data_IF_441528009364
#
_entry.id   IF_441528009364
#
_cell.length_a   1.000
_cell.length_b   1.000
_cell.length_c   1.000
_cell.angle_alpha   90.00
_cell.angle_beta   90.00
_cell.angle_gamma   90.00
#
_symmetry.space_group_name_H-M   'P 1'
#
loop_
_entity.id
_entity.type
_entity.pdbx_description
1 polymer ?
#
# COMPACT_ATOMS: atom_id res chain seq x y z
N UNK A 1 -5.24 -69.60 73.91
CA UNK A 1 -6.29 -68.98 73.55
C UNK A 1 -5.52 -68.00 72.79
N UNK A 2 -5.77 -67.93 71.77
CA UNK A 2 -4.89 -66.52 71.16
C UNK A 2 -5.95 -65.72 70.31
N UNK A 3 -6.74 -64.32 70.50
CA UNK A 3 -7.35 -63.67 69.66
C UNK A 3 -6.84 -63.35 68.54
N UNK A 4 -7.16 -63.81 67.21
CA UNK A 4 -7.08 -62.97 65.78
C UNK A 4 -7.48 -61.57 65.98
N UNK A 5 -7.40 -60.49 65.93
CA UNK A 5 -7.36 -59.01 65.36
C UNK A 5 -7.80 -58.79 64.01
N UNK A 6 -8.92 -58.95 63.49
CA UNK A 6 -8.36 -58.38 61.62
C UNK A 6 -8.84 -57.20 61.95
N UNK A 7 -7.91 -56.90 60.83
CA UNK A 7 -7.59 -55.20 60.49
C UNK A 7 -7.92 -54.90 59.19
N UNK A 8 -9.38 -55.00 59.06
CA UNK A 8 -10.20 -54.00 57.90
C UNK A 8 -9.34 -52.60 57.26
N UNK A 9 -8.33 -53.10 56.03
CA UNK A 9 -7.72 -51.80 55.54
C UNK A 9 -8.93 -51.43 54.16
N UNK A 10 -9.46 -50.20 54.78
CA UNK A 10 -10.26 -49.92 53.59
C UNK A 10 -9.42 -48.90 52.64
N UNK A 11 -9.17 -49.18 51.28
CA UNK A 11 -8.62 -48.49 50.35
C UNK A 11 -9.64 -47.34 50.14
N UNK A 12 -9.25 -46.43 50.13
CA UNK A 12 -10.31 -45.56 49.64
C UNK A 12 -9.85 -44.79 48.40
N UNK A 13 -10.04 -45.78 47.07
CA UNK A 13 -10.05 -44.83 45.50
C UNK A 13 -10.22 -43.79 45.53
N UNK A 14 -9.38 -42.93 45.49
CA UNK A 14 -9.85 -41.40 45.16
C UNK A 14 -9.43 -41.63 43.59
N UNK A 15 -11.00 -41.43 42.72
CA UNK A 15 -10.71 -41.46 41.51
C UNK A 15 -10.78 -39.90 41.32
N UNK A 16 -9.59 -39.05 41.27
CA UNK A 16 -9.38 -37.98 40.12
C UNK A 16 -9.69 -37.98 38.92
N UNK A 17 -11.19 -37.76 38.51
CA UNK A 17 -11.44 -37.21 37.30
C UNK A 17 -10.97 -36.18 36.97
N UNK A 18 -9.65 -35.84 35.98
CA UNK A 18 -9.60 -34.94 35.49
C UNK A 18 -10.14 -34.17 34.02
N UNK A 19 -11.47 -33.25 34.51
CA UNK A 19 -12.14 -32.46 33.62
C UNK A 19 -11.33 -32.41 32.92
N UNK A 20 -10.77 -32.65 31.80
CA UNK A 20 -9.69 -31.93 30.77
C UNK A 20 -11.35 -31.06 29.97
N UNK A 21 -10.96 -29.64 30.48
CA UNK A 21 -11.81 -28.28 29.73
C UNK A 21 -11.55 -28.10 28.28
N UNK A 22 -11.32 -29.18 27.47
CA UNK A 22 -11.23 -28.65 26.32
C UNK A 22 -11.75 -27.11 25.81
N UNK A 23 -11.22 -26.50 26.27
CA UNK A 23 -11.51 -25.00 25.46
C UNK A 23 -11.70 -25.53 24.00
N UNK A 24 -12.46 -24.98 22.87
CA UNK A 24 -12.19 -24.69 21.20
C UNK A 24 -11.32 -23.71 21.69
N UNK A 25 -10.05 -23.41 21.21
CA UNK A 25 -9.15 -22.43 20.72
C UNK A 25 -10.18 -21.90 19.21
N UNK A 26 -10.73 -20.53 19.61
CA UNK A 26 -11.28 -20.15 18.49
C UNK A 26 -9.96 -19.11 17.65
N UNK A 27 -9.31 -19.83 17.47
CA UNK A 27 -9.07 -19.80 16.21
C UNK A 27 -9.32 -19.22 15.18
N UNK A 28 -9.32 -17.34 15.36
CA UNK A 28 -10.38 -16.74 14.66
C UNK A 28 -9.01 -16.97 13.39
N UNK A 29 -10.06 -17.06 11.98
CA UNK A 29 -9.58 -17.48 10.76
C UNK A 29 -9.23 -15.76 10.81
N UNK A 30 -7.98 -15.61 10.35
CA UNK A 30 -6.96 -14.40 9.92
C UNK A 30 -7.37 -14.51 8.38
N UNK A 31 -8.09 -13.24 8.85
CA UNK A 31 -8.96 -12.70 7.84
C UNK A 31 -8.16 -12.23 6.42
N UNK A 32 -7.81 -13.12 5.00
CA UNK A 32 -6.98 -13.17 4.48
C UNK A 32 -6.73 -11.23 4.29
N UNK A 33 -5.84 -11.04 3.83
CA UNK A 33 -5.28 -9.84 3.37
C UNK A 33 -5.38 -9.52 1.83
N UNK A 34 -6.76 -8.93 1.33
CA UNK A 34 -6.89 -8.77 -0.06
C UNK A 34 -6.01 -7.87 -0.79
N UNK A 35 -4.93 -8.01 -2.00
CA UNK A 35 -4.49 -7.32 -2.35
C UNK A 35 -4.67 -7.19 -3.65
N UNK A 36 -5.31 -5.68 -3.95
CA UNK A 36 -5.81 -5.20 -5.89
C UNK A 36 -4.31 -4.59 -6.42
N UNK A 37 -3.84 -5.05 -7.86
CA UNK A 37 -2.87 -4.13 -8.32
C UNK A 37 -3.51 -3.02 -8.87
N UNK A 38 -3.17 -2.11 -9.29
CA UNK A 38 -3.11 -0.65 -9.31
C UNK A 38 -2.24 -0.32 -10.74
N UNK A 39 -1.58 -1.07 -11.18
CA UNK A 39 -0.46 -0.42 -12.28
C UNK A 39 -1.17 -0.16 -13.55
N UNK A 40 -2.21 -0.44 -13.67
CA UNK A 40 -3.49 0.10 -14.97
C UNK A 40 -4.36 1.23 -15.29
N UNK A 41 -4.51 1.52 -15.78
CA UNK A 41 -5.66 2.84 -15.78
C UNK A 41 -5.28 4.24 -15.61
N UNK A 42 -3.90 4.31 -15.68
CA UNK A 42 -3.44 5.50 -15.75
C UNK A 42 -3.33 6.44 -16.61
N UNK A 43 -3.87 7.97 -15.89
CA UNK A 43 -3.38 8.73 -16.98
C UNK A 43 -2.04 9.78 -16.63
N UNK A 44 -1.44 10.22 -17.28
CA UNK A 44 -0.15 11.04 -17.41
C UNK A 44 0.13 11.88 -17.98
N UNK A 45 0.74 13.20 -17.41
CA UNK A 45 1.40 14.44 -17.84
C UNK A 45 2.48 14.72 -17.40
N UNK A 46 3.09 15.28 -18.64
CA UNK A 46 4.72 15.65 -18.03
C UNK A 46 4.41 16.87 -18.39
N UNK A 47 5.07 17.72 -16.99
CA UNK A 47 4.96 18.84 -16.78
C UNK A 47 4.13 19.39 -15.43
N UNK A 48 4.41 20.35 -14.64
CA UNK A 48 3.47 21.12 -13.28
C UNK A 48 2.21 21.06 -14.08
N UNK A 49 1.41 20.91 -12.88
CA UNK A 49 -0.26 21.06 -13.96
C UNK A 49 -0.96 21.86 -12.77
N UNK A 50 -1.26 23.01 -12.66
CA UNK A 50 -1.83 23.67 -11.67
C UNK A 50 -3.40 23.31 -10.99
N UNK A 51 -3.63 22.54 -9.74
CA UNK A 51 -4.74 21.95 -9.68
C UNK A 51 -4.74 20.44 -9.54
N UNK A 52 -3.40 19.52 -10.43
CA UNK A 52 -3.39 18.32 -10.58
C UNK A 52 -3.60 17.16 -9.66
N UNK A 53 -4.21 17.65 -8.21
CA UNK A 53 -4.45 16.69 -7.59
C UNK A 53 -5.91 16.68 -7.72
N UNK A 54 -6.28 17.79 -7.70
CA UNK A 54 -7.94 18.24 -8.19
C UNK A 54 -8.94 17.33 -8.94
N UNK A 55 -10.16 16.59 -8.20
CA UNK A 55 -11.47 15.84 -9.18
C UNK A 55 -11.45 16.66 -10.59
N UNK A 56 -12.32 18.10 -10.48
CA UNK A 56 -12.69 18.65 -11.60
C UNK A 56 -11.60 19.09 -12.85
N UNK A 57 -10.23 18.20 -12.41
CA UNK A 57 -9.60 18.72 -13.61
C UNK A 57 -10.03 17.77 -15.01
N UNK A 58 -9.97 18.69 -16.14
CA UNK A 58 -10.21 17.47 -17.06
C UNK A 58 -8.95 17.20 -17.92
N UNK A 59 -8.50 15.79 -17.60
CA UNK A 59 -6.92 14.96 -17.76
C UNK A 59 -7.88 13.97 -19.21
N UNK A 60 -8.78 14.56 -19.95
CA UNK A 60 -9.01 13.52 -21.48
C UNK A 60 -7.84 13.72 -22.47
N UNK A 61 -7.04 14.67 -22.11
CA UNK A 61 -6.11 15.29 -23.04
C UNK A 61 -4.74 14.04 -22.63
N UNK A 62 -4.58 13.72 -21.34
CA UNK A 62 -3.40 13.51 -20.81
C UNK A 62 -3.15 11.74 -21.46
N UNK A 63 -2.02 11.28 -21.52
CA UNK A 63 -1.37 10.29 -21.59
C UNK A 63 -1.50 9.33 -21.26
N UNK A 64 -2.12 7.68 -21.97
CA UNK A 64 -2.67 6.64 -20.80
C UNK A 64 -1.28 6.09 -20.64
N UNK A 65 -1.06 5.57 -19.44
CA UNK A 65 0.45 5.19 -18.58
C UNK A 65 -0.29 3.71 -18.06
N UNK A 66 0.57 2.47 -17.99
CA UNK A 66 0.83 1.33 -17.49
C UNK A 66 1.93 1.41 -16.88
N UNK A 67 2.29 1.21 -15.28
CA UNK A 67 3.30 1.43 -13.83
C UNK A 67 3.72 0.30 -13.90
N UNK A 68 4.98 0.02 -14.14
CA UNK A 68 6.27 0.70 -13.95
C UNK A 68 6.30 1.80 -15.38
N UNK A 69 6.32 3.14 -15.18
CA UNK A 69 6.19 4.06 -16.47
C UNK A 69 7.34 5.40 -16.27
N UNK A 70 7.90 5.47 -16.73
CA UNK A 70 9.26 6.26 -17.26
C UNK A 70 8.90 7.87 -17.49
N UNK A 71 8.77 8.95 -16.90
CA UNK A 71 8.17 10.16 -17.59
C UNK A 71 9.23 10.68 -18.79
N UNK A 72 9.97 10.17 -19.16
CA UNK A 72 10.68 10.59 -20.64
C UNK A 72 10.64 8.99 -21.50
N UNK A 73 10.41 9.01 -22.40
CA UNK A 73 10.27 8.03 -23.77
C UNK A 73 10.49 8.79 -25.21
N UNK A 74 11.75 9.08 -25.01
CA UNK A 74 12.24 9.78 -26.13
C UNK A 74 13.16 8.85 -26.98
N UNK A 75 12.73 8.65 -27.97
CA UNK A 75 13.92 7.31 -29.49
C UNK A 75 14.86 7.81 -29.47
N UNK A 76 15.34 8.95 -28.81
CA UNK A 76 16.97 9.10 -28.96
C UNK A 76 17.83 8.94 -27.95
N UNK A 77 17.22 8.27 -27.14
CA UNK A 77 18.25 8.22 -25.60
C UNK A 77 18.52 7.07 -25.04
N UNK A 78 18.80 5.90 -25.80
CA UNK A 78 19.36 4.88 -25.54
C UNK A 78 20.59 5.17 -25.36
N UNK A 79 21.23 6.30 -24.49
CA UNK A 79 22.55 6.81 -24.37
C UNK A 79 22.32 8.20 -24.78
N UNK A 80 21.68 9.27 -25.04
CA UNK A 80 21.51 10.43 -25.28
C UNK A 80 21.86 11.35 -24.27
N UNK A 81 21.95 12.48 -24.06
CA UNK A 81 21.96 13.81 -23.41
C UNK A 81 21.27 14.77 -22.33
N UNK A 82 20.17 14.15 -22.63
CA UNK A 82 18.94 14.95 -21.94
C UNK A 82 17.91 14.07 -21.33
N UNK A 83 18.28 14.50 -19.80
CA UNK A 83 17.28 13.45 -18.86
C UNK A 83 16.73 14.73 -18.53
N UNK A 84 15.23 13.89 -18.53
CA UNK A 84 14.24 15.11 -18.00
C UNK A 84 14.05 14.97 -16.37
N UNK A 85 14.18 15.89 -15.87
CA UNK A 85 14.74 16.54 -14.45
C UNK A 85 13.90 17.09 -14.05
N UNK A 86 12.42 16.82 -14.69
CA UNK A 86 11.28 17.67 -14.17
C UNK A 86 10.09 16.97 -13.03
N UNK A 87 9.08 17.61 -13.55
CA UNK A 87 7.74 17.07 -13.13
C UNK A 87 6.83 16.82 -13.78
N UNK A 88 6.21 15.36 -13.18
CA UNK A 88 4.98 14.88 -13.96
C UNK A 88 3.68 14.37 -13.07
N UNK A 89 2.70 14.43 -13.73
CA UNK A 89 1.24 14.21 -12.95
C UNK A 89 0.86 13.02 -13.28
N UNK A 90 0.57 11.50 -12.42
CA UNK A 90 -0.71 10.29 -12.83
C UNK A 90 -1.10 10.79 -11.74
N UNK A 91 -2.79 10.27 -12.78
CA UNK A 91 -3.72 10.10 -12.06
C UNK A 91 -4.98 9.05 -12.27
N UNK A 92 -5.76 8.44 -11.30
CA UNK A 92 -6.22 7.37 -11.90
C UNK A 92 -7.40 7.41 -10.63
N UNK A 93 -8.62 6.56 -11.59
CA UNK A 93 -9.80 6.73 -10.87
C UNK A 93 -9.65 5.56 -10.57
N UNK A 94 -10.73 5.17 -9.36
CA UNK A 94 -10.53 3.45 -8.19
C UNK A 94 -11.96 3.68 -7.72
N UNK A 95 -12.62 2.24 -7.32
CA UNK A 95 -13.64 2.27 -6.39
C UNK A 95 -13.57 1.43 -5.34
N UNK A 96 -13.44 1.75 -4.36
CA UNK A 96 -13.30 0.45 -2.84
C UNK A 96 -15.00 0.46 -2.42
N UNK A 97 -15.29 -1.10 -2.61
CA UNK A 97 -16.84 -1.48 -2.37
C UNK A 97 -17.20 -0.98 -0.30
N UNK A 98 -18.52 -1.11 -0.08
CA UNK A 98 -18.45 -0.48 1.38
C UNK A 98 -18.51 -2.19 1.82
N UNK A 99 -18.52 -2.94 1.53
CA UNK A 99 -17.94 -4.40 2.12
C UNK A 99 -16.76 -4.31 3.13
N UNK A 100 -15.71 -3.16 2.06
CA UNK A 100 -14.29 -3.38 3.51
C UNK A 100 -14.82 -1.95 4.43
N UNK A 101 -15.48 -1.39 4.57
CA UNK A 101 -16.11 -0.56 5.65
C UNK A 101 -14.47 -0.63 6.97
N UNK A 102 -14.75 -2.04 7.30
CA UNK A 102 -14.59 -2.28 8.74
C UNK A 102 -12.82 -2.76 8.37
N UNK A 103 -12.47 -2.47 7.62
CA UNK A 103 -11.32 -3.01 6.71
C UNK A 103 -10.10 -1.68 6.99
N UNK A 104 -8.56 -1.66 6.79
CA UNK A 104 -8.12 -0.62 6.37
C UNK A 104 -7.58 -1.00 5.38
N UNK A 105 -7.68 0.21 4.50
CA UNK A 105 -7.14 0.43 2.89
C UNK A 105 -6.35 1.62 3.00
N UNK A 106 -5.45 0.67 2.39
CA UNK A 106 -3.78 1.32 2.09
C UNK A 106 -3.43 1.24 0.82
N UNK A 107 -2.83 1.90 0.42
CA UNK A 107 -1.88 2.28 -1.35
C UNK A 107 -0.50 1.92 -0.70
N UNK A 108 0.35 0.84 -0.93
CA UNK A 108 1.37 0.98 -1.14
C UNK A 108 1.91 1.38 -2.40
N UNK A 109 3.50 2.24 -2.41
CA UNK A 109 4.11 2.24 -3.40
C UNK A 109 5.47 1.83 -3.43
N UNK A 110 5.67 1.23 -4.17
CA UNK A 110 7.47 0.28 -3.94
C UNK A 110 8.52 1.25 -4.51
N UNK A 111 8.65 2.14 -5.19
CA UNK A 111 9.42 3.47 -5.42
C UNK A 111 8.78 4.27 -6.13
N UNK A 112 9.01 5.32 -6.06
CA UNK A 112 8.70 7.10 -6.35
C UNK A 112 9.81 7.59 -6.68
N UNK A 113 10.57 7.82 -7.95
CA UNK A 113 11.62 8.48 -8.32
C UNK A 113 11.54 10.01 -8.68
N UNK A 114 12.22 11.04 -7.77
CA UNK A 114 12.71 11.14 -6.57
C UNK A 114 12.02 11.28 -5.51
N UNK A 115 11.22 12.34 -5.56
CA UNK A 115 10.15 12.41 -4.77
C UNK A 115 8.48 12.42 -5.12
N UNK A 116 7.62 12.69 -4.25
CA UNK A 116 6.04 12.02 -5.39
C UNK A 116 5.41 13.41 -3.13
N UNK A 117 4.34 13.85 -4.15
CA UNK A 117 3.26 13.60 -3.46
C UNK A 117 2.05 13.58 -4.01
N UNK A 118 1.03 12.69 -2.97
CA UNK A 118 0.12 11.90 -3.23
C UNK A 118 -1.30 12.82 -2.90
N UNK A 119 -2.04 12.46 -3.74
CA UNK A 119 -3.50 13.35 -3.46
C UNK A 119 -4.75 12.28 -3.75
N UNK A 120 -5.90 12.58 -2.71
CA UNK A 120 -6.23 11.87 -2.79
C UNK A 120 -8.07 12.43 -2.68
N UNK A 121 -8.54 12.59 -3.50
CA UNK A 121 -10.42 13.38 -4.00
C UNK A 121 -9.32 15.41 -3.65
N UNK A 122 -8.30 15.30 -3.96
CA UNK A 122 -8.00 16.93 -4.08
C UNK A 122 -7.30 17.06 -3.14
N UNK A 123 -7.16 16.28 -1.70
CA UNK A 123 -6.46 16.44 -0.88
C UNK A 123 -4.87 15.87 -0.50
N UNK A 124 -4.59 16.73 -0.38
CA UNK A 124 -2.93 15.76 0.06
C UNK A 124 -2.79 14.94 1.26
N UNK A 125 -2.48 13.49 0.72
CA UNK A 125 -2.30 12.59 2.13
C UNK A 125 -1.18 12.21 2.62
N UNK A 126 -0.30 12.24 1.63
CA UNK A 126 1.09 12.10 2.02
C UNK A 126 2.57 12.54 1.11
N UNK A 127 3.62 12.73 1.30
CA UNK A 127 4.53 12.70 0.97
C UNK A 127 5.93 11.92 0.72
N UNK A 128 6.56 11.60 0.09
CA UNK A 128 7.58 10.87 0.35
C UNK A 128 8.85 11.22 -1.05
N UNK A 129 10.24 10.92 -0.25
CA UNK A 129 11.36 11.06 -1.11
C UNK A 129 12.31 9.95 -0.86
N UNK A 130 13.18 10.07 -1.90
CA UNK A 130 14.10 8.68 -2.28
C UNK A 130 13.41 7.11 -3.21
N UNK A 131 14.27 7.64 -4.30
CA UNK A 131 13.35 6.77 -5.06
C UNK A 131 13.36 4.89 -5.20
N UNK A 132 14.45 4.95 -4.24
CA UNK A 132 14.57 3.11 -4.06
C UNK A 132 13.87 2.32 -2.62
N UNK A 133 12.72 3.53 -2.01
CA UNK A 133 12.53 3.34 -0.60
C UNK A 133 10.90 3.00 -0.98
N UNK A 134 10.00 1.90 -1.01
CA UNK A 134 8.61 2.09 -0.74
C UNK A 134 8.04 2.83 0.05
N UNK A 135 6.94 3.22 0.55
CA UNK A 135 6.56 3.54 1.51
C UNK A 135 4.79 3.19 1.05
N UNK A 136 4.11 3.69 2.24
CA UNK A 136 2.50 3.01 2.51
C UNK A 136 1.71 4.24 3.07
N UNK A 137 0.33 4.40 2.13
CA UNK A 137 -0.39 5.47 2.94
C UNK A 137 -1.52 4.74 3.32
N UNK A 138 -2.22 5.60 4.26
CA UNK A 138 -3.57 4.75 4.45
C UNK A 138 -4.84 6.15 4.90
N UNK A 139 -5.45 5.55 3.58
CA UNK A 139 -6.51 6.15 3.51
C UNK A 139 -7.93 5.66 3.81
N UNK A 140 -8.20 4.75 4.47
CA UNK A 140 -9.18 4.36 4.86
C UNK A 140 -10.10 5.73 5.63
N UNK A 141 -9.72 6.78 5.98
CA UNK A 141 -10.83 7.30 6.43
C UNK A 141 -11.19 8.67 5.04
N UNK A 142 -10.36 8.18 4.19
CA UNK A 142 -10.52 9.67 3.25
C UNK A 142 -11.75 9.19 2.36
N UNK A 143 -12.00 7.77 2.20
CA UNK A 143 -12.11 7.09 0.69
C UNK A 143 -14.19 7.26 0.92
N UNK A 144 -14.45 7.84 -0.65
CA UNK A 144 -15.67 7.73 -0.83
C UNK A 144 -15.95 6.44 -1.52
N UNK A 145 -16.93 5.75 0.08
CA UNK A 145 -17.16 4.23 -0.69
C UNK A 145 -18.62 4.42 -1.80
N UNK A 146 -18.12 3.15 -2.35
CA UNK A 146 -19.00 2.61 -3.78
C UNK A 146 -19.06 3.80 -4.22
N UNK A 147 -18.35 4.81 -4.44
CA UNK A 147 -18.33 6.22 -5.36
C UNK A 147 -16.60 5.84 -6.13
N UNK A 148 -16.52 7.01 -7.16
CA UNK A 148 -15.64 6.73 -7.70
C UNK A 148 -14.56 7.85 -6.77
N UNK A 149 -12.93 7.66 -6.26
CA UNK A 149 -12.07 7.97 -5.65
C UNK A 149 -10.81 8.69 -7.28
N UNK A 150 -10.48 9.57 -6.93
CA UNK A 150 -9.52 10.08 -7.61
C UNK A 150 -8.10 10.18 -6.59
N UNK A 151 -7.28 8.63 -7.48
CA UNK A 151 -5.67 8.81 -6.82
C UNK A 151 -4.66 9.98 -7.40
N UNK A 152 -4.14 10.71 -7.29
CA UNK A 152 -3.51 11.91 -8.08
C UNK A 152 -1.99 11.72 -7.47
N UNK A 153 -0.71 11.21 -8.09
CA UNK A 153 0.78 11.51 -7.91
C UNK A 153 1.72 12.37 -8.62
N UNK A 154 1.73 13.56 -7.80
CA UNK A 154 2.57 14.16 -8.43
C UNK A 154 4.30 13.95 -8.34
N UNK A 155 4.68 13.74 -9.04
CA UNK A 155 6.29 13.09 -9.20
C UNK A 155 7.63 14.09 -9.45
N UNK A 156 8.16 14.32 -9.04
CA UNK A 156 9.60 14.80 -9.41
C UNK A 156 10.85 14.45 -9.48
N UNK A 157 11.16 14.56 -10.68
CA UNK A 157 12.69 13.92 -10.46
C UNK A 157 13.84 14.83 -10.59
N UNK A 158 13.03 15.69 -10.06
CA UNK A 158 14.00 16.84 -9.80
C UNK A 158 15.65 16.66 -8.57
N UNK A 159 16.47 16.91 -9.45
CA UNK A 159 18.02 16.68 -8.64
C UNK A 159 17.60 17.20 -7.04
N UNK A 160 17.74 16.68 -5.94
CA UNK A 160 18.20 16.77 -5.08
C UNK A 160 19.46 16.40 -4.11
N UNK A 161 20.12 16.90 -3.64
CA UNK A 161 21.49 17.09 -2.80
C UNK A 161 20.98 16.08 -1.53
N UNK A 162 19.90 16.20 -1.42
CA UNK A 162 19.34 15.57 0.25
C UNK A 162 18.80 14.59 0.25
N UNK A 163 18.16 14.25 -1.42
CA UNK A 163 17.09 12.90 -1.51
C UNK A 163 18.12 11.89 -2.05
N UNK A 164 18.57 10.62 -1.15
CA UNK A 164 18.93 9.41 -1.91
C UNK A 164 18.61 9.08 -3.09
N UNK A 165 19.50 8.48 -4.17
CA UNK A 165 21.42 8.58 -4.13
C UNK A 165 21.88 9.46 -3.85
N UNK A 166 21.40 10.90 -4.28
CA UNK A 166 22.40 11.98 -3.71
C UNK A 166 23.00 12.22 -5.38
N UNK A 167 22.61 11.58 -6.34
CA UNK A 167 23.47 11.94 -7.87
C UNK A 167 22.32 12.11 -8.53
N UNK A 168 22.40 13.02 -9.89
CA UNK A 168 21.69 12.81 -10.98
C UNK A 168 21.49 11.73 -11.34
N UNK A 169 20.10 11.24 -11.26
CA UNK A 169 20.32 9.98 -11.89
C UNK A 169 19.47 9.81 -13.39
N UNK A 170 20.65 9.88 -14.38
CA UNK A 170 20.05 9.67 -15.51
C UNK A 170 18.81 8.55 -16.26
N UNK A 171 17.61 8.90 -16.80
CA UNK A 171 15.91 7.81 -16.76
C UNK A 171 15.56 7.17 -15.43
N UNK A 172 15.12 7.99 -14.94
CA UNK A 172 14.52 7.25 -13.48
C UNK A 172 13.00 7.12 -13.39
N UNK A 173 13.07 5.63 -13.18
CA UNK A 173 11.95 4.63 -13.60
C UNK A 173 11.14 5.20 -12.58
N UNK A 174 9.29 5.50 -12.71
CA UNK A 174 8.79 5.33 -11.70
C UNK A 174 8.32 3.31 -11.40
N UNK A 175 8.89 3.20 -10.33
CA UNK A 175 8.37 1.56 -9.80
C UNK A 175 7.30 1.90 -8.89
N UNK A 176 5.90 0.95 -9.62
CA UNK A 176 5.80 0.89 -8.36
C UNK A 176 4.66 -0.96 -8.77
N UNK A 177 5.07 -1.22 -7.36
CA UNK A 177 4.89 -2.87 -7.41
C UNK A 177 3.63 -2.79 -6.10
N UNK A 178 2.49 -3.67 -6.32
CA UNK A 178 1.01 -3.87 -5.57
C UNK A 178 1.98 -5.15 -4.91
#
# INVERSE_FOLDING_TARGET
MVKVIEMFFRIFFFCSMLVFCSFPALAGEAEARVVLNMNTGWAFHRGEVESGGQPGLDDSGWIAAIIPHIMQLEKKHCGGDIIYDGVGWYRRTFRVPSQYKDKQIKISFEGVMNACEVYLNGQKISAHRGGYVGFVTDITTRINWDRDNLLAVRVSAEYDPLTPPGKPQAGMDFYYYS
#
